data_IF_374695035310
#
_entry.id   IF_374695035310
#
_cell.length_a   1.000
_cell.length_b   1.000
_cell.length_c   1.000
_cell.angle_alpha   90.00
_cell.angle_beta   90.00
_cell.angle_gamma   90.00
#
_symmetry.space_group_name_H-M   'P 1'
#
loop_
_entity.id
_entity.type
_entity.pdbx_description
1 polymer ?
#
# COMPACT_ATOMS: atom_id res chain seq x y z
N UNK A 1 36.25 -51.55 -12.68
CA UNK A 1 36.03 -49.62 -13.73
C UNK A 1 34.60 -49.46 -14.23
N UNK A 2 33.69 -50.31 -14.33
CA UNK A 2 32.43 -49.83 -14.84
C UNK A 2 31.52 -49.22 -14.08
N UNK A 3 31.78 -49.75 -12.61
CA UNK A 3 31.29 -49.54 -11.50
C UNK A 3 31.26 -48.24 -11.01
N UNK A 4 32.75 -47.12 -11.13
CA UNK A 4 32.76 -45.97 -10.58
C UNK A 4 32.72 -45.34 -11.97
N UNK A 5 32.37 -45.61 -12.94
CA UNK A 5 32.06 -44.80 -13.76
C UNK A 5 30.20 -44.35 -13.59
N UNK A 6 29.66 -45.46 -13.35
CA UNK A 6 28.40 -45.38 -13.01
C UNK A 6 27.96 -44.75 -11.74
N UNK A 7 28.72 -44.84 -10.79
CA UNK A 7 28.55 -44.19 -9.64
C UNK A 7 28.85 -42.64 -9.34
N UNK A 8 29.46 -42.24 -10.48
CA UNK A 8 29.96 -40.66 -11.15
C UNK A 8 28.83 -40.30 -11.37
N UNK A 9 28.39 -40.46 -12.24
CA UNK A 9 27.06 -40.02 -13.32
C UNK A 9 26.35 -40.27 -12.14
N UNK A 10 25.79 -40.81 -11.18
CA UNK A 10 24.68 -41.10 -10.33
C UNK A 10 25.20 -39.59 -9.49
N UNK A 11 26.10 -39.76 -8.98
CA UNK A 11 26.54 -38.24 -8.44
C UNK A 11 26.16 -36.98 -8.91
N UNK A 12 26.50 -36.76 -9.77
CA UNK A 12 26.83 -36.03 -11.18
C UNK A 12 25.43 -35.05 -10.82
N UNK A 13 24.12 -36.66 -10.96
CA UNK A 13 23.00 -36.48 -11.22
C UNK A 13 22.07 -36.04 -10.25
N UNK A 14 22.29 -36.35 -9.26
CA UNK A 14 21.96 -36.27 -7.76
C UNK A 14 22.43 -34.84 -7.90
N UNK A 15 23.58 -34.08 -8.00
CA UNK A 15 24.04 -32.73 -7.63
C UNK A 15 23.31 -31.79 -8.11
N UNK A 16 23.54 -31.74 -9.45
CA UNK A 16 22.63 -31.21 -10.60
C UNK A 16 21.08 -31.06 -9.73
N UNK A 17 20.18 -32.22 -9.39
CA UNK A 17 19.39 -32.38 -9.00
C UNK A 17 19.19 -31.01 -8.05
N UNK A 18 19.99 -31.25 -6.94
CA UNK A 18 19.90 -30.57 -5.99
C UNK A 18 20.25 -28.72 -5.90
N UNK A 19 21.09 -28.88 -7.23
CA UNK A 19 21.11 -27.42 -7.43
C UNK A 19 20.03 -26.67 -7.98
N UNK A 20 19.36 -27.19 -9.50
CA UNK A 20 18.10 -26.96 -9.65
C UNK A 20 17.20 -26.65 -8.55
N UNK A 21 17.08 -27.84 -7.51
CA UNK A 21 16.13 -27.65 -6.38
C UNK A 21 16.42 -26.25 -5.46
N UNK A 22 17.60 -25.77 -5.20
CA UNK A 22 17.73 -24.68 -4.60
C UNK A 22 17.60 -23.36 -5.17
N UNK A 23 17.63 -23.36 -6.56
CA UNK A 23 17.68 -22.33 -7.28
C UNK A 23 15.98 -22.21 -7.92
N UNK A 24 15.56 -23.31 -7.47
CA UNK A 24 13.88 -22.77 -7.59
C UNK A 24 13.37 -22.70 -6.20
N UNK A 25 13.54 -22.73 -5.49
CA UNK A 25 13.35 -22.53 -3.97
C UNK A 25 13.93 -20.93 -3.70
N UNK A 26 15.02 -20.24 -4.25
CA UNK A 26 15.86 -18.98 -4.31
C UNK A 26 14.65 -18.06 -4.77
N UNK A 27 14.27 -18.40 -6.40
CA UNK A 27 13.52 -17.89 -6.64
C UNK A 27 12.11 -17.43 -6.51
N UNK A 28 11.28 -18.49 -5.70
CA UNK A 28 10.01 -18.78 -5.34
C UNK A 28 10.33 -17.81 -4.01
N UNK A 29 11.14 -17.62 -2.81
CA UNK A 29 11.70 -16.98 -1.60
C UNK A 29 11.78 -15.50 -2.44
N UNK A 30 12.23 -15.20 -2.87
CA UNK A 30 12.87 -13.89 -4.39
C UNK A 30 11.67 -13.22 -4.76
N UNK A 31 10.58 -14.21 -5.27
CA UNK A 31 9.24 -13.17 -6.05
C UNK A 31 8.26 -13.38 -5.08
N UNK A 32 8.40 -13.79 -3.54
CA UNK A 32 7.44 -14.00 -2.64
C UNK A 32 7.97 -12.39 -1.84
N UNK A 33 9.25 -12.12 -1.59
CA UNK A 33 9.45 -10.80 -1.61
C UNK A 33 9.19 -9.82 -2.08
N UNK A 34 9.17 -9.77 -3.03
CA UNK A 34 9.36 -8.58 -4.16
C UNK A 34 7.77 -8.24 -4.28
N UNK A 35 7.00 -9.14 -3.92
CA UNK A 35 5.79 -9.27 -3.67
C UNK A 35 4.94 -8.54 -2.38
N UNK A 36 5.40 -8.79 -1.24
CA UNK A 36 5.24 -7.91 -0.02
C UNK A 36 5.85 -6.62 -0.35
N UNK A 37 7.04 -6.34 -0.92
CA UNK A 37 7.81 -5.46 -0.96
C UNK A 37 6.68 -3.97 -1.68
N UNK A 38 6.21 -4.69 -2.85
CA UNK A 38 5.24 -3.97 -3.47
C UNK A 38 3.96 -3.51 -2.61
N UNK A 39 3.12 -4.78 -1.84
CA UNK A 39 2.48 -3.99 -1.13
C UNK A 39 3.15 -3.32 0.00
N UNK A 40 3.54 -3.45 0.71
CA UNK A 40 4.05 -2.49 1.84
C UNK A 40 4.47 -1.03 0.65
N UNK A 41 4.99 -0.90 0.01
CA UNK A 41 5.17 0.44 -1.21
C UNK A 41 3.54 1.10 -1.00
N UNK A 42 2.82 0.35 -1.53
CA UNK A 42 1.23 1.13 -2.11
C UNK A 42 0.53 1.02 -0.84
N UNK A 43 0.55 0.90 0.36
CA UNK A 43 -0.01 1.36 1.63
C UNK A 43 0.86 2.00 2.16
N UNK A 44 1.69 2.39 1.94
CA UNK A 44 2.77 3.41 2.42
C UNK A 44 2.67 4.82 1.45
N UNK A 45 2.23 4.28 0.44
CA UNK A 45 2.02 5.68 -0.26
C UNK A 45 0.25 5.95 0.14
N UNK A 46 -0.31 5.28 0.37
CA UNK A 46 -2.00 5.68 0.33
C UNK A 46 -1.79 5.96 2.08
N UNK A 47 -1.07 5.70 2.44
CA UNK A 47 -0.75 6.59 3.84
C UNK A 47 -0.39 7.88 3.88
N UNK A 48 1.03 8.60 2.77
CA UNK A 48 1.10 9.17 2.68
C UNK A 48 0.39 10.26 1.78
N UNK A 49 -0.66 9.41 1.24
CA UNK A 49 -1.92 10.42 0.39
C UNK A 49 -3.20 10.87 1.27
N UNK A 50 -3.37 10.16 2.13
CA UNK A 50 -3.90 10.34 3.80
C UNK A 50 -3.35 11.52 4.59
N UNK A 51 -2.48 11.68 4.66
CA UNK A 51 -1.60 12.57 5.65
C UNK A 51 -1.69 13.85 4.84
N UNK A 52 -1.41 13.51 3.19
CA UNK A 52 -1.45 14.93 2.65
C UNK A 52 -3.09 15.58 2.49
N UNK A 53 -3.88 14.68 2.47
CA UNK A 53 -5.49 15.01 2.30
C UNK A 53 -5.96 15.81 3.48
N UNK A 54 -5.38 15.34 4.90
CA UNK A 54 -5.47 16.00 6.23
C UNK A 54 -5.14 17.06 6.23
N UNK A 55 -3.60 17.07 5.54
CA UNK A 55 -2.94 18.17 5.82
C UNK A 55 -3.79 19.72 4.93
N UNK A 56 -4.44 19.60 3.68
CA UNK A 56 -5.02 20.00 2.94
C UNK A 56 -6.10 20.20 3.79
N UNK A 57 -7.21 19.52 4.65
CA UNK A 57 -8.44 19.73 5.17
C UNK A 57 -8.33 20.65 6.77
N UNK A 58 -6.96 20.23 6.99
CA UNK A 58 -6.84 20.93 8.17
C UNK A 58 -6.47 22.67 7.54
N UNK A 59 -5.74 22.86 6.23
CA UNK A 59 -5.32 24.34 6.33
C UNK A 59 -7.04 25.04 5.49
N UNK A 60 -7.65 24.49 5.17
CA UNK A 60 -8.89 25.01 4.80
C UNK A 60 -9.60 25.59 6.27
N UNK A 61 -9.39 24.53 6.59
CA UNK A 61 -10.54 24.64 8.19
C UNK A 61 -9.95 26.10 9.03
N UNK A 62 -8.61 26.19 8.87
CA UNK A 62 -8.21 27.41 9.54
C UNK A 62 -8.26 28.58 8.86
N UNK A 63 -8.61 28.11 7.12
CA UNK A 63 -9.13 29.74 6.33
C UNK A 63 -10.43 29.63 6.60
N UNK A 64 -11.37 28.86 7.38
CA UNK A 64 -12.66 28.94 7.73
C UNK A 64 -13.77 28.20 6.49
N UNK A 65 -13.06 27.63 5.97
CA UNK A 65 -13.59 26.91 4.75
C UNK A 65 -14.18 25.73 5.16
N UNK A 66 -15.34 25.15 4.91
CA UNK A 66 -16.54 24.11 5.04
C UNK A 66 -16.03 22.82 4.60
N UNK A 67 -15.58 21.91 4.98
CA UNK A 67 -15.39 20.45 4.51
C UNK A 67 -16.14 20.17 3.80
N UNK A 68 -16.38 18.86 3.02
CA UNK A 68 -17.43 18.56 2.22
C UNK A 68 -16.84 17.10 1.77
N UNK A 69 -17.97 16.53 1.34
CA UNK A 69 -17.54 14.72 0.61
C UNK A 69 -17.12 15.05 -0.64
N UNK A 70 -16.14 14.41 -0.91
CA UNK A 70 -15.55 14.40 -2.04
C UNK A 70 -14.84 13.25 -2.39
N UNK A 71 -14.76 13.07 -3.87
CA UNK A 71 -13.96 11.82 -4.58
C UNK A 71 -13.30 12.38 -5.26
N UNK A 72 -11.57 12.04 -5.10
CA UNK A 72 -10.21 12.24 -5.93
C UNK A 72 -9.82 11.19 -6.32
N UNK A 73 -9.22 11.18 -7.60
CA UNK A 73 -8.24 10.40 -7.70
C UNK A 73 -6.93 10.60 -7.87
N UNK A 74 -5.61 10.34 -7.71
CA UNK A 74 -4.07 10.46 -7.52
C UNK A 74 -3.64 9.45 -8.23
N UNK A 75 -2.57 9.50 -8.77
CA UNK A 75 -1.81 8.39 -9.56
C UNK A 75 -0.32 8.51 -9.41
N UNK A 76 0.21 7.95 -8.84
CA UNK A 76 1.52 7.56 -7.80
C UNK A 76 2.48 5.96 -8.43
N UNK A 77 3.58 6.55 -8.77
CA UNK A 77 4.19 4.96 -9.16
C UNK A 77 3.33 3.48 -10.26
N UNK A 78 2.44 4.73 -11.26
CA UNK A 78 1.86 3.85 -11.95
C UNK A 78 0.55 3.25 -11.21
N UNK A 79 0.55 3.38 -9.91
CA UNK A 79 -0.76 3.27 -9.48
C UNK A 79 -1.93 4.17 -9.31
N UNK A 80 -3.12 3.94 -9.84
CA UNK A 80 -4.22 4.71 -9.85
C UNK A 80 -4.99 4.40 -7.88
N UNK A 81 -5.00 5.85 -7.29
CA UNK A 81 -5.32 5.56 -5.92
C UNK A 81 -6.98 6.30 -5.97
N UNK A 82 -7.65 6.23 -5.83
CA UNK A 82 -9.02 6.78 -5.63
C UNK A 82 -9.40 6.92 -4.01
N UNK A 83 -9.77 8.45 -3.75
CA UNK A 83 -9.61 8.47 -2.67
C UNK A 83 -11.28 9.06 -2.29
N UNK A 84 -12.01 8.63 -1.58
CA UNK A 84 -13.53 8.94 -1.01
C UNK A 84 -13.47 9.57 0.29
N UNK A 85 -13.60 10.83 0.14
CA UNK A 85 -13.87 11.36 1.60
C UNK A 85 -15.22 11.26 2.19
N UNK A 86 -15.54 11.20 3.27
CA UNK A 86 -16.84 10.92 4.05
C UNK A 86 -16.58 12.30 4.91
N UNK A 87 -17.05 13.30 5.36
CA UNK A 87 -16.88 14.25 6.15
C UNK A 87 -18.82 14.07 7.07
N UNK A 88 -18.16 14.30 8.52
CA UNK A 88 -19.63 14.31 9.66
C UNK A 88 -18.93 15.04 10.24
N UNK A 89 -20.10 16.44 10.82
CA UNK A 89 -20.35 17.06 11.31
C UNK A 89 -21.07 16.88 12.98
N UNK A 90 -20.39 17.28 14.10
CA UNK A 90 -20.75 17.35 15.07
C UNK A 90 -19.96 18.34 16.11
N UNK A 91 -21.01 19.63 15.96
CA UNK A 91 -20.66 20.59 17.06
C UNK A 91 -19.09 21.23 16.00
N UNK A 92 -17.90 21.77 16.72
CA UNK A 92 -17.15 22.46 16.27
C UNK A 92 -16.51 20.97 15.62
N UNK A 93 -16.31 20.12 15.45
CA UNK A 93 -15.65 18.91 15.09
C UNK A 93 -15.87 18.55 14.20
N UNK A 94 -15.15 17.98 12.92
CA UNK A 94 -15.42 17.04 12.05
C UNK A 94 -14.79 15.90 11.77
N UNK A 95 -15.62 14.83 11.86
CA UNK A 95 -14.66 13.59 11.75
C UNK A 95 -14.82 13.00 10.25
N UNK A 96 -13.44 12.94 10.38
CA UNK A 96 -13.33 12.74 8.73
C UNK A 96 -12.93 11.35 8.04
N UNK A 97 -13.34 10.71 7.37
CA UNK A 97 -13.25 9.28 6.98
C UNK A 97 -12.54 9.40 5.56
N UNK A 98 -11.44 8.55 5.58
CA UNK A 98 -10.73 8.78 4.25
C UNK A 98 -10.95 7.17 3.89
N UNK A 99 -11.25 7.13 2.43
CA UNK A 99 -11.13 5.33 1.81
C UNK A 99 -10.54 5.78 0.68
N UNK A 100 -9.06 4.73 0.84
CA UNK A 100 -7.97 5.08 -0.18
C UNK A 100 -8.44 3.24 -0.76
N UNK A 101 -8.47 3.64 -2.25
CA UNK A 101 -8.64 2.23 -2.37
C UNK A 101 -8.09 2.05 -3.99
N UNK A 102 -7.10 1.17 -4.88
CA UNK A 102 -6.32 0.68 -5.40
C UNK A 102 -6.37 -0.70 -6.07
N UNK A 103 -6.12 -0.76 -7.38
CA UNK A 103 -6.04 -2.22 -7.57
C UNK A 103 -4.58 -2.83 -7.56
N UNK A 104 -4.32 -4.24 -7.38
CA UNK A 104 -3.11 -4.58 -7.22
C UNK A 104 -3.12 -5.73 -7.07
N UNK A 105 -2.32 -6.43 -8.62
CA UNK A 105 -2.30 -7.40 -8.53
C UNK A 105 -3.95 -8.46 -8.95
N UNK A 106 -4.32 -7.30 -9.78
CA UNK A 106 -6.19 -8.13 -10.18
C UNK A 106 -6.72 -7.81 -9.14
N UNK A 107 -6.00 -7.92 -7.77
CA UNK A 107 -7.21 -7.31 -6.52
C UNK A 107 -7.49 -5.86 -6.32
N UNK A 108 -8.69 -5.55 -5.46
CA UNK A 108 -8.81 -4.19 -4.92
C UNK A 108 -8.49 -4.28 -3.27
N UNK A 109 -7.50 -3.34 -3.26
CA UNK A 109 -7.00 -2.97 -1.88
C UNK A 109 -7.39 -1.55 -1.47
N UNK A 110 -7.39 -1.68 -0.09
CA UNK A 110 -8.58 -0.39 0.72
C UNK A 110 -7.76 -0.11 1.79
N UNK A 111 -7.46 0.80 2.22
CA UNK A 111 -6.92 1.16 3.33
C UNK A 111 -8.20 2.57 3.97
N UNK A 112 -8.18 2.47 5.00
CA UNK A 112 -9.43 3.64 5.73
C UNK A 112 -8.55 4.09 6.57
N UNK A 113 -8.90 5.46 6.79
CA UNK A 113 -8.28 6.05 7.77
C UNK A 113 -9.50 7.40 8.61
N UNK A 114 -9.22 7.52 9.19
CA UNK A 114 -10.25 7.97 10.42
C UNK A 114 -9.63 9.30 11.26
N UNK A 115 -9.72 10.35 11.24
CA UNK A 115 -9.36 11.76 11.76
C UNK A 115 -10.37 12.45 12.58
N UNK A 116 -10.29 13.07 13.52
CA UNK A 116 -11.45 14.29 13.87
C UNK A 116 -10.77 15.76 13.96
N UNK A 117 -11.10 16.46 13.31
CA UNK A 117 -10.58 17.36 13.29
C UNK A 117 -11.61 18.84 13.59
N UNK A 118 -10.89 19.63 14.25
CA UNK A 118 -11.68 21.19 15.11
C UNK A 118 -11.27 21.68 14.13
N UNK A 119 -12.86 22.84 13.95
CA UNK A 119 -12.44 24.10 13.07
C UNK A 119 -12.06 25.28 14.53
N UNK A 120 -11.10 25.63 13.36
CA UNK A 120 -9.83 26.53 14.21
C UNK A 120 -10.45 28.14 13.48
N UNK A 121 -11.01 28.34 12.91
CA UNK A 121 -11.22 29.89 11.63
C UNK A 121 -11.96 30.55 12.44
N UNK A 122 -12.88 30.24 13.87
CA UNK A 122 -13.30 31.63 14.17
C UNK A 122 -13.84 31.15 16.02
N UNK A 123 -12.50 32.09 16.11
CA UNK A 123 -12.12 32.99 17.44
C UNK A 123 -12.89 34.42 17.31
N UNK A 124 -13.94 34.39 17.13
CA UNK A 124 -14.07 35.68 16.75
C UNK A 124 -13.73 36.20 18.35
N UNK A 125 -13.25 37.53 18.44
CA UNK A 125 -13.62 38.12 19.58
C UNK A 125 -15.34 38.76 20.10
#
# INVERSE_FOLDING_TARGET
MRNDAAGWILIEAVLLACVALAAAVGIGIFMRTVLVQEHAGARMEAAFLARAEFSVMEAALDQGTMLVDMTSERTSNDIAYRIVREVTRTGDFYDVRLRISWQMFGHEEEANYVRRLRQHGRTSP
#
